data_IF_840250951226
#
_entry.id   IF_840250951226
#
_cell.length_a   1.000
_cell.length_b   1.000
_cell.length_c   1.000
_cell.angle_alpha   90.00
_cell.angle_beta   90.00
_cell.angle_gamma   90.00
#
_symmetry.space_group_name_H-M   'P 1'
#
loop_
_entity.id
_entity.type
_entity.pdbx_description
1 polymer ?
#
# COMPACT_ATOMS: atom_id res chain seq x y z
N UNK A 1 -13.53 -10.99 -8.20
CA UNK A 1 -12.46 -11.66 -7.12
C UNK A 1 -13.22 -11.18 -6.15
N UNK A 2 -13.67 -9.60 -5.97
CA UNK A 2 -14.09 -8.67 -5.20
C UNK A 2 -15.52 -9.43 -4.29
N UNK A 3 -16.35 -9.86 -5.28
CA UNK A 3 -17.50 -10.46 -4.89
C UNK A 3 -17.31 -11.88 -3.87
N UNK A 4 -16.39 -12.76 -4.51
CA UNK A 4 -15.73 -13.72 -3.79
C UNK A 4 -14.96 -13.82 -2.13
N UNK A 5 -14.50 -12.07 -2.31
CA UNK A 5 -13.74 -11.93 -1.06
C UNK A 5 -14.97 -11.66 -0.16
N UNK A 6 -15.72 -10.75 -0.32
CA UNK A 6 -16.96 -10.43 0.49
C UNK A 6 -18.01 -11.72 0.78
N UNK A 7 -18.11 -12.66 0.35
CA UNK A 7 -18.99 -13.70 0.62
C UNK A 7 -17.75 -15.05 2.09
N UNK A 8 -16.67 -14.87 0.91
CA UNK A 8 -15.34 -15.32 1.70
C UNK A 8 -15.39 -14.89 3.49
N UNK A 9 -15.38 -13.54 3.73
CA UNK A 9 -14.97 -12.83 4.73
C UNK A 9 -16.74 -12.10 4.92
N UNK A 10 -17.81 -13.07 4.90
CA UNK A 10 -19.19 -12.36 5.06
C UNK A 10 -19.03 -10.71 5.76
N UNK A 11 -18.51 -10.11 4.69
CA UNK A 11 -18.34 -8.53 4.33
C UNK A 11 -19.90 -8.20 4.14
N UNK A 12 -20.79 -7.35 5.11
CA UNK A 12 -21.57 -6.55 4.67
C UNK A 12 -21.35 -5.14 3.96
N UNK A 13 -21.79 -5.12 2.82
CA UNK A 13 -21.44 -3.88 1.98
C UNK A 13 -22.86 -2.63 2.21
N UNK A 14 -23.15 -2.81 3.15
CA UNK A 14 -24.80 -1.75 3.04
C UNK A 14 -23.57 -0.83 3.58
N UNK A 15 -24.14 0.74 3.58
CA UNK A 15 -23.54 1.81 3.72
C UNK A 15 -23.31 2.13 5.40
N UNK A 16 -22.20 2.72 5.79
CA UNK A 16 -21.46 2.85 7.20
C UNK A 16 -21.88 4.29 7.28
N UNK A 17 -22.52 4.35 8.82
CA UNK A 17 -21.99 5.90 9.19
C UNK A 17 -20.39 5.93 9.63
N UNK A 18 -20.31 7.23 9.68
CA UNK A 18 -18.90 7.80 9.64
C UNK A 18 -18.27 7.42 11.05
N UNK A 19 -18.90 6.80 12.17
CA UNK A 19 -18.26 6.17 13.21
C UNK A 19 -17.98 4.85 13.45
N UNK A 20 -18.91 3.95 12.27
CA UNK A 20 -18.84 2.65 11.68
C UNK A 20 -17.61 2.72 10.61
N UNK A 21 -17.47 3.56 10.11
CA UNK A 21 -16.35 3.56 9.03
C UNK A 21 -14.76 3.66 10.03
N UNK A 22 -14.83 4.59 11.08
CA UNK A 22 -13.60 5.25 11.92
C UNK A 22 -12.96 3.55 12.68
N UNK A 23 -14.18 2.95 13.47
CA UNK A 23 -14.25 2.18 13.92
C UNK A 23 -13.69 1.01 13.05
N UNK A 24 -14.21 0.83 11.83
CA UNK A 24 -13.90 -0.32 11.27
C UNK A 24 -12.24 0.03 10.46
N UNK A 25 -12.09 1.22 10.29
CA UNK A 25 -10.61 1.61 9.99
C UNK A 25 -9.55 1.23 10.73
N UNK A 26 -9.89 1.79 11.60
CA UNK A 26 -9.16 1.84 12.96
C UNK A 26 -8.72 -0.37 13.39
N UNK A 27 -10.22 -0.80 13.58
CA UNK A 27 -10.19 -2.10 14.06
C UNK A 27 -8.98 -2.88 13.02
N UNK A 28 -9.00 -2.61 11.89
CA UNK A 28 -7.94 -3.40 10.80
C UNK A 28 -6.46 -3.39 11.02
N UNK A 29 -6.48 -1.93 10.72
CA UNK A 29 -5.22 -1.10 11.37
C UNK A 29 -4.67 -2.11 12.87
N UNK A 30 -5.44 -1.72 13.72
CA UNK A 30 -5.02 -2.77 15.04
C UNK A 30 -4.50 -4.16 14.95
N UNK A 31 -5.44 -4.58 13.91
CA UNK A 31 -5.62 -6.24 13.88
C UNK A 31 -3.77 -6.51 12.93
N UNK A 32 -4.18 -5.31 12.14
CA UNK A 32 -2.81 -5.91 11.43
C UNK A 32 -1.57 -5.25 12.23
N UNK A 33 -1.20 -4.30 12.83
CA UNK A 33 -0.23 -4.22 14.33
C UNK A 33 0.08 -5.32 15.20
N UNK A 34 -1.53 -5.44 15.66
CA UNK A 34 -1.00 -6.68 16.23
C UNK A 34 -0.26 -7.94 15.86
N UNK A 35 -1.04 -8.76 14.83
CA UNK A 35 -0.37 -9.60 14.20
C UNK A 35 1.27 -9.26 13.29
N UNK A 36 1.27 -8.49 12.84
CA UNK A 36 2.81 -7.90 12.17
C UNK A 36 3.85 -7.52 13.10
N UNK A 37 3.34 -7.18 14.48
CA UNK A 37 4.25 -7.09 15.97
C UNK A 37 4.97 -8.35 15.86
N UNK A 38 4.03 -9.49 16.19
CA UNK A 38 4.32 -10.89 17.05
C UNK A 38 4.96 -11.66 15.97
N UNK A 39 5.09 -11.41 14.59
CA UNK A 39 5.47 -11.85 13.84
C UNK A 39 7.15 -11.57 13.66
N UNK A 40 7.29 -10.20 14.18
CA UNK A 40 8.80 -9.45 14.16
C UNK A 40 9.44 -10.15 14.98
N UNK A 41 8.41 -10.13 16.31
CA UNK A 41 9.37 -10.49 17.90
C UNK A 41 9.33 -12.11 17.73
N UNK A 42 8.88 -13.00 16.46
CA UNK A 42 9.36 -14.77 16.28
C UNK A 42 9.88 -14.74 14.89
N UNK A 43 10.38 -13.81 14.35
CA UNK A 43 11.27 -13.85 12.89
C UNK A 43 12.38 -14.84 12.84
N UNK A 44 13.17 -15.12 13.85
CA UNK A 44 14.06 -16.15 14.05
C UNK A 44 13.72 -17.73 13.64
N UNK A 45 12.49 -17.69 14.41
CA UNK A 45 11.94 -19.26 14.35
C UNK A 45 10.79 -19.44 12.98
N UNK A 46 10.69 -18.33 11.95
CA UNK A 46 9.76 -19.19 11.27
C UNK A 46 10.78 -19.50 9.86
N UNK A 47 9.99 -19.87 9.12
CA UNK A 47 11.01 -20.56 7.42
C UNK A 47 10.73 -19.40 6.55
N UNK A 48 11.29 -19.32 5.34
CA UNK A 48 12.57 -17.90 4.84
C UNK A 48 12.89 -17.34 5.83
N UNK A 49 14.13 -18.01 6.13
CA UNK A 49 15.45 -17.01 7.23
C UNK A 49 17.05 -17.25 6.43
N UNK A 50 17.17 -17.93 5.75
CA UNK A 50 18.32 -18.37 5.26
C UNK A 50 19.66 -17.34 5.53
N UNK A 51 19.42 -16.56 5.66
CA UNK A 51 20.44 -15.48 6.30
C UNK A 51 20.70 -15.55 7.72
N UNK A 52 20.02 -16.60 8.60
CA UNK A 52 19.72 -16.36 10.27
C UNK A 52 19.92 -15.25 10.98
N UNK A 53 18.41 -14.65 10.53
CA UNK A 53 18.15 -13.35 11.26
C UNK A 53 17.70 -13.55 12.31
N UNK A 54 18.23 -13.00 13.68
CA UNK A 54 17.62 -12.84 15.21
C UNK A 54 16.21 -12.11 14.87
N UNK A 55 15.29 -12.15 16.07
CA UNK A 55 14.05 -11.48 16.52
C UNK A 55 14.40 -10.16 16.72
N UNK A 56 13.50 -9.28 15.67
CA UNK A 56 13.93 -8.26 15.70
C UNK A 56 13.46 -7.56 17.56
N UNK A 57 14.31 -6.96 18.14
CA UNK A 57 14.17 -6.27 19.29
C UNK A 57 12.55 -5.20 19.73
N UNK A 58 12.34 -5.34 20.94
CA UNK A 58 10.84 -4.90 21.21
C UNK A 58 10.27 -3.85 20.93
N UNK A 59 11.29 -2.94 21.52
CA UNK A 59 10.93 -1.26 20.98
C UNK A 59 11.12 -1.20 19.64
N UNK A 60 12.16 -1.50 18.93
CA UNK A 60 12.58 -1.29 17.18
C UNK A 60 11.17 -2.49 16.53
N UNK A 61 10.40 -3.69 16.77
CA UNK A 61 9.64 -4.44 16.18
C UNK A 61 8.13 -3.28 16.33
N UNK A 62 8.14 -2.80 17.59
CA UNK A 62 6.93 -1.72 17.39
C UNK A 62 6.93 -0.48 17.15
N UNK A 63 7.85 0.24 17.15
CA UNK A 63 8.35 1.38 15.85
C UNK A 63 8.04 1.02 14.28
N UNK A 64 8.55 0.11 13.96
CA UNK A 64 8.22 -0.44 12.41
C UNK A 64 7.26 -0.78 12.34
N UNK A 65 6.22 -1.65 13.02
CA UNK A 65 5.07 -1.49 12.67
C UNK A 65 3.98 -0.59 12.71
N UNK A 66 4.05 0.27 13.36
CA UNK A 66 3.62 1.58 13.44
C UNK A 66 3.80 2.37 12.12
N UNK A 67 5.20 2.22 12.30
CA UNK A 67 5.53 3.30 10.77
C UNK A 67 4.92 2.74 9.89
N UNK A 68 5.24 1.63 9.42
CA UNK A 68 4.51 1.23 8.30
C UNK A 68 2.60 1.18 8.20
N UNK A 69 2.53 0.76 9.33
CA UNK A 69 0.84 0.97 9.03
C UNK A 69 0.39 2.19 9.05
N UNK A 70 0.74 3.49 9.67
CA UNK A 70 0.72 5.10 9.54
C UNK A 70 1.22 5.27 8.28
N UNK A 71 1.38 4.68 7.15
CA UNK A 71 2.27 5.11 5.83
C UNK A 71 3.69 6.00 5.71
N UNK A 72 4.28 6.16 7.40
CA UNK A 72 5.39 7.30 7.54
C UNK A 72 6.42 6.54 7.04
N UNK A 73 6.89 5.16 7.19
CA UNK A 73 7.64 4.11 6.70
C UNK A 73 9.02 4.65 7.47
N UNK A 74 9.75 5.06 8.29
CA UNK A 74 10.73 5.81 9.28
C UNK A 74 10.98 3.70 9.43
N UNK A 75 12.74 4.05 8.83
CA UNK A 75 12.98 2.90 9.13
C UNK A 75 14.30 3.23 9.83
N UNK A 76 14.32 2.21 10.90
CA UNK A 76 15.77 2.52 12.08
C UNK A 76 16.58 1.07 11.76
N UNK A 77 16.55 0.12 10.85
CA UNK A 77 16.79 -0.87 10.92
C UNK A 77 17.10 -1.12 9.25
N UNK A 78 18.22 -1.58 8.77
CA UNK A 78 18.82 -2.50 7.55
C UNK A 78 17.61 -3.40 7.20
N UNK A 79 16.93 -3.59 6.02
CA UNK A 79 16.19 -4.88 6.08
C UNK A 79 16.63 -5.89 5.22
N UNK A 80 18.12 -6.32 4.90
CA UNK A 80 18.61 -7.00 4.55
C UNK A 80 19.36 -7.58 5.61
N UNK A 81 19.35 -7.29 6.64
CA UNK A 81 20.36 -7.68 8.02
C UNK A 81 19.19 -7.47 8.92
N UNK A 82 18.42 -7.22 8.90
CA UNK A 82 17.09 -6.76 9.91
C UNK A 82 16.01 -7.76 10.12
N UNK A 83 15.52 -8.14 8.59
CA UNK A 83 14.57 -9.06 8.66
C UNK A 83 14.43 -9.92 7.92
N UNK A 84 14.02 -10.91 8.07
CA UNK A 84 13.65 -12.52 7.19
C UNK A 84 13.15 -12.25 6.08
N UNK A 85 12.93 -13.02 4.95
CA UNK A 85 12.21 -12.73 3.97
C UNK A 85 10.84 -12.79 4.10
N UNK A 86 10.62 -14.20 4.64
CA UNK A 86 8.86 -14.05 5.31
C UNK A 86 8.56 -12.69 6.02
N UNK A 87 9.27 -11.81 7.07
CA UNK A 87 9.22 -10.86 7.25
C UNK A 87 9.33 -9.43 6.47
N UNK A 88 9.68 -9.53 5.58
CA UNK A 88 9.98 -8.52 4.26
C UNK A 88 8.67 -8.97 3.79
N UNK A 89 8.19 -9.42 3.16
CA UNK A 89 6.85 -9.95 2.19
C UNK A 89 5.76 -10.06 2.87
N UNK A 90 5.52 -10.97 4.35
CA UNK A 90 4.16 -10.75 4.94
C UNK A 90 3.56 -9.81 5.82
N UNK A 91 4.95 -9.07 6.54
CA UNK A 91 4.75 -7.80 6.86
C UNK A 91 4.79 -6.52 6.25
N UNK A 92 6.18 -6.48 5.97
CA UNK A 92 6.31 -4.99 5.17
C UNK A 92 5.38 -5.12 4.08
N UNK A 93 6.20 -6.33 3.01
CA UNK A 93 5.07 -6.01 1.76
C UNK A 93 3.61 -5.93 1.65
N UNK A 94 3.07 -6.72 2.68
CA UNK A 94 1.86 -6.39 3.06
C UNK A 94 0.95 -5.25 3.76
N UNK A 95 2.22 -4.25 4.50
CA UNK A 95 1.64 -3.38 5.21
C UNK A 95 1.63 -2.09 4.41
N UNK A 96 2.43 -2.05 3.64
CA UNK A 96 2.78 -1.27 2.54
C UNK A 96 1.30 -1.13 1.41
N UNK A 97 0.76 -2.66 1.30
CA UNK A 97 -0.36 -2.51 0.34
C UNK A 97 -1.20 -1.93 1.62
N UNK A 98 -1.59 -2.46 2.92
CA UNK A 98 -2.80 -1.95 3.43
C UNK A 98 -2.45 -1.03 4.00
N UNK A 99 -1.74 -0.35 4.49
CA UNK A 99 -1.98 1.50 4.76
C UNK A 99 -1.64 2.42 3.59
N UNK A 100 -1.57 2.18 2.38
CA UNK A 100 -1.80 2.96 1.17
C UNK A 100 -3.27 2.66 1.00
N UNK A 101 -3.97 1.81 1.23
CA UNK A 101 -5.99 0.81 1.03
C UNK A 101 -5.93 1.82 2.14
N UNK A 102 -5.66 2.36 3.14
CA UNK A 102 -6.41 2.77 4.42
C UNK A 102 -6.27 3.97 4.20
N UNK A 103 -5.14 4.67 3.26
CA UNK A 103 -5.06 6.46 3.29
C UNK A 103 -6.25 6.73 2.08
N UNK A 104 -6.06 5.97 0.81
CA UNK A 104 -6.97 6.33 -0.30
C UNK A 104 -8.68 5.68 0.53
N UNK A 105 -8.56 4.82 1.03
CA UNK A 105 -10.34 4.39 1.94
C UNK A 105 -10.43 6.15 2.37
N UNK A 106 -10.07 6.46 3.56
CA UNK A 106 -9.73 7.87 4.21
C UNK A 106 -10.36 8.86 3.72
N UNK A 107 -9.59 8.96 2.26
CA UNK A 107 -9.29 9.85 1.41
C UNK A 107 -10.93 10.26 0.89
N UNK A 108 -11.49 8.76 0.28
CA UNK A 108 -12.89 8.73 -0.74
C UNK A 108 -14.02 8.77 0.46
N UNK A 109 -13.55 8.54 1.57
CA UNK A 109 -14.96 8.68 3.03
C UNK A 109 -14.88 10.15 3.07
N UNK A 110 -13.82 10.73 2.94
CA UNK A 110 -13.62 12.19 3.30
C UNK A 110 -14.27 13.03 2.24
N UNK A 111 -13.67 13.06 0.96
CA UNK A 111 -14.38 13.37 -0.02
C UNK A 111 -15.86 13.15 -0.09
N UNK A 112 -16.31 11.90 -0.22
CA UNK A 112 -17.92 11.85 0.60
C UNK A 112 -18.77 12.72 1.32
N UNK A 113 -18.22 12.78 2.00
CA UNK A 113 -18.41 13.68 3.66
C UNK A 113 -18.25 15.26 3.27
N UNK A 114 -17.60 15.69 2.47
CA UNK A 114 -17.59 17.34 1.84
C UNK A 114 -18.67 17.27 1.01
N UNK A 115 -18.83 16.17 -0.24
CA UNK A 115 -20.06 16.25 -0.78
C UNK A 115 -21.39 16.21 -0.42
N UNK A 116 -21.53 15.69 0.52
CA UNK A 116 -22.93 15.31 1.51
C UNK A 116 -23.17 14.00 0.62
N UNK A 117 -22.26 13.16 0.21
CA UNK A 117 -22.85 11.59 -0.42
C UNK A 117 -23.10 10.90 0.93
N UNK A 118 -23.34 9.48 0.27
CA UNK A 118 -23.22 8.38 0.94
C UNK A 118 -21.55 8.59 2.03
N UNK A 119 -21.26 7.84 2.76
CA UNK A 119 -20.17 7.33 3.73
C UNK A 119 -19.69 6.27 2.60
N UNK A 120 -20.17 5.40 1.73
CA UNK A 120 -19.69 4.23 2.02
C UNK A 120 -19.54 3.28 2.58
N UNK A 121 -18.56 2.40 2.48
CA UNK A 121 -18.42 1.07 3.32
C UNK A 121 -17.12 0.91 3.27
N UNK A 122 -16.20 0.79 4.29
CA UNK A 122 -14.73 0.95 4.58
C UNK A 122 -13.89 -0.44 4.06
N UNK A 123 -14.62 -1.34 4.33
CA UNK A 123 -14.08 -2.95 3.76
C UNK A 123 -14.15 -2.88 2.15
N UNK A 124 -15.32 -2.78 2.01
CA UNK A 124 -15.48 -2.29 0.28
C UNK A 124 -14.27 -1.35 -0.22
N UNK A 125 -14.16 -0.04 -0.08
CA UNK A 125 -13.32 0.41 -0.46
C UNK A 125 -12.05 0.03 -0.50
N UNK A 126 -11.61 -0.48 0.92
CA UNK A 126 -10.19 -1.27 0.72
C UNK A 126 -9.69 -2.12 -0.01
N UNK A 127 -10.84 -3.22 0.43
CA UNK A 127 -10.80 -4.53 -0.56
C UNK A 127 -10.57 -4.42 -2.30
N UNK A 128 -11.28 -3.13 -2.61
CA UNK A 128 -11.91 -2.31 -3.94
C UNK A 128 -10.22 -1.85 -4.47
N UNK A 129 -9.98 -0.79 -3.82
CA UNK A 129 -8.20 0.10 -4.02
C UNK A 129 -7.24 -1.46 -4.26
N UNK A 130 -7.20 -2.04 -3.30
CA UNK A 130 -5.86 -3.68 -3.56
C UNK A 130 -6.19 -3.87 -4.35
N UNK A 131 -7.44 -4.80 -4.94
CA UNK A 131 -7.52 -5.81 -5.61
C UNK A 131 -7.64 -5.36 -7.29
N UNK A 132 -7.68 -3.91 -6.98
CA UNK A 132 -7.99 -3.41 -8.52
C UNK A 132 -7.41 -2.25 -8.56
N UNK A 133 -6.18 -0.81 -8.04
CA UNK A 133 -5.54 -0.93 -8.24
C UNK A 133 -4.40 -0.97 -7.68
N UNK A 134 -3.65 -1.47 -6.50
CA UNK A 134 -2.84 -1.75 -5.88
C UNK A 134 -2.01 -2.92 -6.35
N UNK A 135 -2.42 -4.18 -6.34
CA UNK A 135 -2.31 -5.40 -6.65
C UNK A 135 -1.83 -5.76 -8.35
N UNK A 136 -2.71 -5.10 -9.07
CA UNK A 136 -2.47 -4.78 -10.65
C UNK A 136 -1.06 -4.40 -10.78
N UNK A 137 -1.45 -3.02 -10.25
CA UNK A 137 -0.27 -2.16 -10.84
C UNK A 137 1.08 -2.82 -10.54
N UNK A 138 0.87 -2.93 -9.02
CA UNK A 138 2.62 -3.22 -8.23
C UNK A 138 2.94 -4.82 -8.99
N UNK A 139 2.27 -5.41 -9.87
CA UNK A 139 2.76 -6.71 -10.82
C UNK A 139 3.12 -6.57 -11.69
N UNK A 140 2.49 -5.56 -12.33
CA UNK A 140 3.20 -5.28 -13.76
C UNK A 140 4.30 -4.39 -13.55
N UNK A 141 4.54 -3.37 -12.29
CA UNK A 141 5.91 -2.44 -11.95
C UNK A 141 6.68 -3.24 -11.67
N UNK A 142 6.41 -4.71 -10.91
CA UNK A 142 7.53 -5.40 -10.27
C UNK A 142 8.05 -6.24 -11.37
N UNK A 143 7.59 -6.70 -12.43
CA UNK A 143 7.80 -7.39 -13.53
C UNK A 143 8.96 -6.54 -14.16
N UNK A 144 8.50 -5.47 -14.83
CA UNK A 144 8.87 -4.36 -15.41
C UNK A 144 10.84 -4.00 -14.26
N UNK A 145 10.61 -3.96 -13.14
CA UNK A 145 11.66 -3.82 -12.23
C UNK A 145 12.41 -4.74 -12.12
N UNK A 146 12.20 -6.52 -12.42
CA UNK A 146 13.32 -7.44 -12.48
C UNK A 146 13.65 -7.27 -14.12
N UNK A 147 12.26 -6.79 -14.84
CA UNK A 147 13.45 -6.74 -16.32
C UNK A 147 14.64 -5.99 -16.33
N UNK A 148 14.40 -4.73 -15.48
CA UNK A 148 15.78 -4.06 -15.32
C UNK A 148 16.73 -4.61 -14.39
N UNK A 149 16.89 -5.43 -13.88
CA UNK A 149 17.84 -5.96 -12.69
C UNK A 149 17.54 -6.04 -11.48
N UNK A 150 16.39 -5.77 -10.71
CA UNK A 150 16.18 -5.88 -9.84
C UNK A 150 16.17 -7.23 -9.46
N UNK A 151 16.73 -7.68 -8.48
CA UNK A 151 16.58 -9.06 -7.60
C UNK A 151 15.10 -9.15 -7.24
N UNK A 152 14.88 -10.58 -7.29
CA UNK A 152 13.37 -11.51 -7.10
C UNK A 152 14.04 -12.99 -6.89
N UNK A 153 14.42 -13.22 -6.00
CA UNK A 153 14.87 -14.31 -4.91
C UNK A 153 14.32 -14.72 -4.02
N UNK A 154 14.94 -15.93 -3.48
CA UNK A 154 14.73 -16.02 -2.05
C UNK A 154 16.06 -16.85 -1.33
N UNK A 155 16.87 -16.43 -2.41
CA UNK A 155 18.64 -17.05 -2.17
C UNK A 155 19.37 -16.22 -0.94
N UNK A 156 20.06 -17.33 -0.31
CA UNK A 156 20.67 -16.15 0.76
C UNK A 156 21.82 -15.18 -0.20
N UNK A 157 22.07 -14.60 0.80
CA UNK A 157 22.82 -13.09 0.41
C UNK A 157 24.34 -13.77 -0.31
N UNK A 158 24.59 -13.22 -0.80
CA UNK A 158 26.28 -13.85 -1.70
C UNK A 158 27.55 -12.97 -1.12
N UNK A 159 28.38 -14.08 -0.42
CA UNK A 159 29.06 -13.04 0.26
C UNK A 159 30.84 -13.52 -0.79
N UNK A 160 30.70 -11.78 -1.06
CA UNK A 160 32.29 -11.84 -2.41
C UNK A 160 33.31 -11.38 -1.67
N UNK A 161 34.94 -11.44 -2.75
CA UNK A 161 35.75 -10.83 -1.46
C UNK A 161 35.95 -9.33 -2.70
N UNK A 162 35.83 -8.74 -1.96
CA UNK A 162 36.30 -7.06 -2.67
C UNK A 162 37.64 -6.85 -3.10
N UNK A 163 38.12 -6.37 -3.87
CA UNK A 163 39.52 -6.08 -4.27
C UNK A 163 40.47 -5.45 -3.26
N UNK A 164 40.38 -5.17 -2.10
CA UNK A 164 41.13 -4.75 -0.94
C UNK A 164 40.83 -6.02 -0.21
N UNK A 165 40.39 -7.05 -0.54
CA UNK A 165 40.47 -8.52 0.17
C UNK A 165 39.42 -8.46 1.41
N UNK A 166 38.15 -7.80 1.32
CA UNK A 166 37.22 -7.44 2.32
C UNK A 166 36.52 -8.39 1.94
N UNK A 167 36.10 -9.31 2.66
CA UNK A 167 34.37 -10.06 2.64
C UNK A 167 33.15 -8.66 2.58
N UNK A 168 32.05 -8.99 1.60
CA UNK A 168 31.27 -8.08 1.36
C UNK A 168 29.75 -8.93 1.04
N UNK A 169 28.66 -8.81 1.73
CA UNK A 169 27.41 -9.45 1.57
C UNK A 169 26.79 -8.94 0.82
N UNK A 170 26.75 -9.54 -0.56
CA UNK A 170 25.70 -8.60 -1.62
C UNK A 170 24.15 -9.41 -0.95
N UNK A 171 23.47 -8.49 -1.20
CA UNK A 171 21.80 -8.49 -0.32
C UNK A 171 21.03 -9.21 -1.82
N UNK A 172 20.51 -10.69 -1.18
CA UNK A 172 19.70 -11.18 -2.59
C UNK A 172 18.32 -11.04 -1.69
N UNK A 173 17.20 -11.48 -2.44
CA UNK A 173 15.36 -11.29 -1.65
C UNK A 173 14.56 -11.04 -2.54
N UNK A 174 13.25 -10.79 -2.10
CA UNK A 174 12.31 -10.50 -2.89
C UNK A 174 12.15 -8.85 -2.55
N UNK A 175 13.26 -8.45 -3.61
CA UNK A 175 13.68 -6.70 -3.35
C UNK A 175 12.66 -6.02 -4.37
N UNK A 176 12.15 -6.81 -5.77
CA UNK A 176 11.58 -6.23 -6.74
C UNK A 176 10.08 -6.14 -6.48
N UNK A 177 9.32 -7.04 -5.64
CA UNK A 177 8.32 -7.17 -5.15
C UNK A 177 7.92 -5.63 -4.06
N UNK A 178 9.10 -5.23 -2.74
CA UNK A 178 9.01 -4.87 -2.50
C UNK A 178 9.03 -3.39 -2.79
N UNK A 179 10.03 -3.22 -3.63
CA UNK A 179 10.30 -1.67 -4.47
C UNK A 179 8.98 -1.32 -5.14
N UNK A 180 8.04 -2.59 -5.96
CA UNK A 180 6.50 -2.03 -6.85
C UNK A 180 6.13 -1.48 -5.75
N UNK A 181 5.18 -1.86 -4.73
CA UNK A 181 4.67 -1.62 -3.82
C UNK A 181 4.52 -0.43 -2.97
N UNK A 182 6.47 -0.16 -2.69
CA UNK A 182 6.78 1.01 -2.03
C UNK A 182 6.27 2.42 -2.76
N UNK A 183 6.92 2.10 -3.90
CA UNK A 183 6.57 3.58 -4.71
C UNK A 183 4.83 3.53 -4.89
N UNK A 184 4.44 2.86 -5.49
CA UNK A 184 2.96 2.67 -6.49
C UNK A 184 2.00 3.19 -4.74
N UNK A 185 2.17 2.43 -3.36
CA UNK A 185 1.73 3.11 -1.96
C UNK A 185 1.77 4.46 -1.79
N UNK A 186 2.88 4.92 -2.27
CA UNK A 186 3.35 6.18 -1.63
C UNK A 186 4.30 5.85 -0.30
N UNK A 187 4.62 4.72 -0.10
CA UNK A 187 5.49 4.19 1.02
C UNK A 187 7.03 5.03 1.27
N UNK A 188 7.88 4.65 1.98
CA UNK A 188 9.45 4.88 2.25
C UNK A 188 10.16 3.84 2.51
N UNK A 189 11.35 3.83 2.83
CA UNK A 189 12.33 2.62 3.49
C UNK A 189 12.98 2.36 2.16
N UNK A 190 12.81 1.03 2.10
CA UNK A 190 12.86 -0.12 1.34
C UNK A 190 13.85 -1.18 1.83
N UNK A 191 14.26 -2.51 0.74
CA UNK A 191 14.35 -4.01 1.51
C UNK A 191 15.92 -3.24 2.11
N UNK A 192 16.66 -2.28 1.63
CA UNK A 192 17.99 -2.15 1.97
C UNK A 192 18.25 -1.03 3.04
N UNK A 193 17.27 -0.43 3.48
CA UNK A 193 16.72 0.54 3.65
C UNK A 193 17.53 2.08 3.62
N UNK A 194 17.47 1.63 2.00
CA UNK A 194 18.30 2.99 1.33
C UNK A 194 17.38 3.45 0.72
N UNK A 195 15.86 3.66 0.03
CA UNK A 195 15.03 4.59 -0.17
C UNK A 195 15.35 4.88 -1.87
N UNK A 196 15.70 3.37 -1.99
CA UNK A 196 16.07 3.08 -4.17
C UNK A 196 16.98 3.75 -4.09
N UNK A 197 17.90 4.10 -3.67
CA UNK A 197 19.25 4.87 -3.43
C UNK A 197 20.18 4.01 -3.90
N UNK A 198 20.22 2.46 -3.98
CA UNK A 198 21.27 1.02 -4.57
C UNK A 198 20.88 0.93 -5.59
N UNK A 199 22.09 0.34 -6.73
CA UNK A 199 22.07 -0.49 -7.38
C UNK A 199 20.72 -1.73 -7.57
N UNK A 200 21.11 -2.56 -6.75
CA UNK A 200 19.97 -3.41 -6.04
C UNK A 200 18.02 -2.94 -6.20
N UNK A 201 18.16 -2.26 -5.80
CA UNK A 201 16.83 -1.57 -6.03
C UNK A 201 16.72 -0.38 -7.33
N UNK A 202 17.23 0.55 -7.69
CA UNK A 202 17.04 1.15 -8.33
C UNK A 202 18.68 1.32 -9.62
N UNK A 203 18.67 -0.22 -10.53
CA UNK A 203 19.70 -0.22 -11.09
C UNK A 203 20.01 0.66 -12.64
N UNK A 204 19.00 1.19 -13.20
CA UNK A 204 18.99 1.73 -14.14
C UNK A 204 17.86 3.50 -14.12
N UNK A 205 18.49 4.05 -15.13
CA UNK A 205 17.34 5.43 -15.70
C UNK A 205 16.24 4.99 -15.92
N UNK A 206 15.62 4.17 -16.18
CA UNK A 206 14.16 3.65 -16.83
C UNK A 206 13.74 3.04 -15.16
N UNK A 207 14.14 2.27 -14.92
CA UNK A 207 13.97 1.93 -12.94
C UNK A 207 13.28 3.16 -12.32
N UNK A 208 14.57 3.92 -12.38
CA UNK A 208 13.91 5.43 -11.67
C UNK A 208 13.19 6.03 -11.93
N UNK A 209 12.90 6.62 -13.32
CA UNK A 209 11.54 7.09 -14.03
C UNK A 209 10.15 6.53 -13.53
N UNK A 210 10.63 4.75 -13.88
CA UNK A 210 9.24 4.06 -13.44
C UNK A 210 8.58 4.35 -11.87
N UNK A 211 9.67 3.79 -11.03
CA UNK A 211 9.67 4.43 -9.77
C UNK A 211 9.14 5.57 -9.41
N UNK A 212 9.99 6.84 -9.77
CA UNK A 212 8.83 7.98 -9.56
C UNK A 212 7.75 8.58 -10.52
N UNK A 213 7.65 7.95 -11.45
CA UNK A 213 5.54 7.79 -12.12
C UNK A 213 4.77 7.28 -11.45
N UNK A 214 5.50 5.69 -10.57
CA UNK A 214 4.28 5.28 -9.79
C UNK A 214 4.32 5.59 -8.30
N UNK A 215 5.21 6.36 -8.12
CA UNK A 215 4.53 7.37 -6.64
C UNK A 215 4.12 8.69 -6.98
N UNK A 216 3.56 8.98 -7.87
CA UNK A 216 3.00 9.93 -8.64
C UNK A 216 1.13 9.59 -8.50
N UNK A 217 1.35 8.07 -9.00
CA UNK A 217 -0.17 7.39 -9.60
C UNK A 217 -1.41 7.86 -8.47
N UNK A 218 -1.05 6.94 -7.39
CA UNK A 218 -1.88 7.11 -6.11
C UNK A 218 -2.55 8.60 -5.96
N UNK A 219 -1.25 9.51 -5.41
CA UNK A 219 -1.61 10.94 -5.19
C UNK A 219 -2.48 11.71 -5.97
N UNK A 220 -2.46 11.86 -7.30
CA UNK A 220 -2.94 12.12 -8.70
C UNK A 220 -4.27 11.36 -8.35
N UNK A 221 -4.54 10.15 -8.51
CA UNK A 221 -5.38 9.61 -8.76
C UNK A 221 -6.52 10.06 -7.55
N UNK A 222 -6.17 10.14 -6.27
CA UNK A 222 -7.23 10.91 -5.18
C UNK A 222 -7.79 12.63 -5.71
N UNK A 223 -6.79 13.19 -6.42
CA UNK A 223 -6.94 14.49 -7.14
C UNK A 223 -8.20 14.31 -8.14
N UNK A 224 -7.84 13.22 -9.40
CA UNK A 224 -8.65 13.03 -10.06
C UNK A 224 -10.08 12.68 -9.36
N UNK A 225 -9.98 11.75 -8.27
CA UNK A 225 -11.18 11.11 -7.93
C UNK A 225 -12.87 11.98 -7.31
N UNK A 226 -11.63 12.94 -6.77
CA UNK A 226 -11.97 14.27 -5.98
C UNK A 226 -12.81 15.47 -7.06
N UNK A 227 -12.36 15.70 -8.50
CA UNK A 227 -12.65 16.23 -9.34
C UNK A 227 -13.69 15.51 -9.83
N UNK A 228 -13.32 14.33 -10.05
CA UNK A 228 -15.17 13.45 -10.80
C UNK A 228 -16.05 13.58 -10.17
N UNK A 229 -16.00 13.37 -8.52
CA UNK A 229 -17.12 12.95 -7.43
C UNK A 229 -17.80 14.59 -7.00
N UNK A 230 -17.00 15.30 -7.67
CA UNK A 230 -17.62 17.02 -7.66
C UNK A 230 -18.25 17.65 -8.63
N UNK A 231 -17.79 17.28 -9.97
CA UNK A 231 -18.70 17.35 -11.60
C UNK A 231 -19.97 16.68 -11.08
N UNK A 232 -19.72 15.48 -10.69
CA UNK A 232 -21.38 14.42 -10.43
C UNK A 232 -22.25 15.25 -10.06
N UNK A 233 -21.68 15.49 -8.71
CA UNK A 233 -22.54 16.50 -7.44
C UNK A 233 -23.48 17.69 -8.12
N UNK A 234 -22.01 18.56 -9.07
CA UNK A 234 -22.66 19.98 -9.65
C UNK A 234 -23.90 19.62 -10.66
N UNK A 235 -23.41 18.60 -11.81
CA UNK A 235 -24.60 18.03 -12.48
C UNK A 235 -25.74 17.36 -11.87
N UNK A 236 -25.70 16.76 -11.00
CA UNK A 236 -27.03 16.41 -9.90
C UNK A 236 -27.84 17.28 -9.73
N UNK A 237 -27.59 18.57 -9.14
CA UNK A 237 -28.24 20.03 -8.53
C UNK A 237 -28.95 20.31 -9.34
N UNK A 238 -27.68 20.65 -10.54
CA UNK A 238 -28.07 21.80 -11.81
C UNK A 238 -29.32 20.72 -12.47
N UNK A 239 -29.25 19.16 -13.00
CA UNK A 239 -30.51 19.14 -12.79
C UNK A 239 -31.69 19.05 -12.33
N UNK A 240 -31.62 18.39 -10.68
CA UNK A 240 -32.70 19.02 -9.75
C UNK A 240 -33.11 20.55 -10.05
N UNK A 241 -32.73 21.33 -10.08
CA UNK A 241 -32.90 23.31 -9.94
C UNK A 241 -33.81 23.31 -11.22
N UNK A 242 -33.65 22.63 -12.92
CA UNK A 242 -33.72 22.81 -14.07
C UNK A 242 -35.53 21.83 -13.97
N UNK A 243 -35.50 20.62 -13.04
CA UNK A 243 -36.93 19.96 -13.17
C UNK A 243 -37.62 20.57 -11.99
N UNK A 244 -36.91 21.53 -10.98
CA UNK A 244 -37.86 22.03 -10.21
C UNK A 244 -38.66 23.57 -10.58
N UNK A 245 -38.23 24.27 -11.19
CA UNK A 245 -38.38 25.38 -12.41
C UNK A 245 -39.49 24.43 -13.31
N UNK A 246 -39.03 23.43 -14.11
CA UNK A 246 -40.25 23.11 -15.09
C UNK A 246 -41.34 22.49 -14.32
N UNK A 247 -41.64 21.85 -13.30
CA UNK A 247 -42.97 21.61 -12.52
C UNK A 247 -43.45 23.09 -12.27
N UNK A 248 -42.76 23.85 -11.59
CA UNK A 248 -43.18 25.57 -11.42
C UNK A 248 -43.82 26.13 -12.24
N UNK A 249 -43.02 25.92 -13.86
CA UNK A 249 -43.87 26.51 -14.59
C UNK A 249 -44.33 25.70 -16.13
N UNK A 250 -44.62 24.92 -15.55
CA UNK A 250 -45.55 24.14 -16.57
C UNK A 250 -45.32 23.41 -17.43
N UNK A 251 -44.10 24.00 -18.28
CA UNK A 251 -43.24 24.24 -19.43
C UNK A 251 -42.39 22.67 -19.64
N UNK A 252 -42.61 21.59 -20.21
CA UNK A 252 -41.84 20.71 -20.70
C UNK A 252 -40.14 21.26 -21.19
N UNK A 253 -39.82 20.27 -20.02
CA UNK A 253 -37.99 20.04 -20.93
C UNK A 253 -38.06 20.19 -22.42
N UNK A 254 -36.81 21.00 -22.84
CA UNK A 254 -36.52 21.14 -24.13
C UNK A 254 -35.24 20.42 -23.76
#
# INVERSE_FOLDING_TARGET
VDHTIYKVFRIDTSNMNWKQYACALLLVNACMVLVGYLLLRIQSVLFLNPNGIDNMEQTLSFNTIISFMTNTNLQHYSGESGLTYLSQMVVIIMMMFTSAATGYAACVAMVRGILGKPMGNFYVDFIRITTRFLLPFSLVIGLFLVSQGVPQNLDPNITVNTIEGKLQDIASGPIAALESIKHLGTNGGGFLGANSSTPLENPTILSNIAELFSMMLLPASCVFTFGHMAYDKYHERKLNKFESVSIKTNKPLK
#
